data_IF_381236513608
#
_entry.id   IF_381236513608
#
_cell.length_a   1.000
_cell.length_b   1.000
_cell.length_c   1.000
_cell.angle_alpha   90.00
_cell.angle_beta   90.00
_cell.angle_gamma   90.00
#
_symmetry.space_group_name_H-M   'P 1'
#
loop_
_entity.id
_entity.type
_entity.pdbx_description
1 polymer ?
#
# COMPACT_ATOMS: atom_id res chain seq x y z
N UNK A 1 -11.62 -1.99 2.14
CA UNK A 1 -12.99 -0.73 1.51
C UNK A 1 -12.26 0.42 1.01
N UNK A 2 -13.40 1.17 0.38
CA UNK A 2 -12.51 2.55 -0.40
C UNK A 2 -11.98 3.58 0.14
N UNK A 3 -10.89 3.80 -0.22
CA UNK A 3 -10.28 5.26 0.69
C UNK A 3 -9.36 6.12 -0.74
N UNK A 4 -9.25 7.41 0.11
CA UNK A 4 -8.35 8.54 -0.65
C UNK A 4 -7.02 8.10 -0.64
N UNK A 5 -6.42 8.07 -1.20
CA UNK A 5 -4.33 8.21 -1.48
C UNK A 5 -3.73 9.37 -1.89
N UNK A 6 -3.24 10.17 -1.04
CA UNK A 6 -2.80 11.26 -1.71
C UNK A 6 -0.82 11.24 -1.34
N UNK A 7 0.04 11.81 -2.64
CA UNK A 7 1.19 11.92 -2.15
C UNK A 7 1.62 12.98 -2.43
N UNK A 8 2.07 13.51 -1.03
CA UNK A 8 2.55 15.06 -1.24
C UNK A 8 3.48 15.08 0.35
N UNK A 9 4.34 16.11 0.18
CA UNK A 9 5.59 16.29 1.23
C UNK A 9 6.50 15.11 1.79
N UNK A 10 6.71 14.12 0.95
CA UNK A 10 7.26 12.83 1.09
C UNK A 10 6.53 12.28 2.16
N UNK A 11 5.05 12.02 2.13
CA UNK A 11 4.12 11.44 3.31
C UNK A 11 3.17 10.69 1.87
N UNK A 12 2.45 9.61 1.85
CA UNK A 12 1.75 8.68 1.59
C UNK A 12 0.49 8.94 2.44
N UNK A 13 -0.43 9.89 2.58
CA UNK A 13 -1.63 10.20 3.17
C UNK A 13 -2.94 9.26 2.81
N UNK A 14 -3.42 8.63 3.17
CA UNK A 14 -4.82 7.68 3.74
C UNK A 14 -5.89 8.42 4.25
N UNK A 15 -6.80 8.65 3.47
CA UNK A 15 -8.10 9.40 3.90
C UNK A 15 -9.50 8.79 3.97
N UNK A 16 -10.83 9.22 4.27
CA UNK A 16 -11.74 8.60 4.44
C UNK A 16 -12.72 9.59 2.98
N UNK A 17 -12.09 10.58 2.60
CA UNK A 17 -13.22 11.07 1.29
C UNK A 17 -11.47 12.29 0.97
N UNK A 18 -11.99 12.74 -0.34
CA UNK A 18 -11.15 13.99 -0.76
C UNK A 18 -10.59 15.32 -0.31
N UNK A 19 -9.77 15.81 -0.29
CA UNK A 19 -9.33 17.27 0.58
C UNK A 19 -10.55 17.88 0.90
N UNK A 20 -11.15 18.74 -0.69
CA UNK A 20 -11.83 19.20 -0.43
C UNK A 20 -13.73 18.75 0.06
N UNK A 21 -13.90 17.73 0.55
CA UNK A 21 -15.16 17.12 0.92
C UNK A 21 -15.22 17.35 2.58
N UNK A 22 -16.69 17.54 2.45
CA UNK A 22 -17.00 18.16 4.44
C UNK A 22 -17.08 16.74 5.17
N UNK A 23 -16.59 15.42 4.74
CA UNK A 23 -16.39 14.15 5.48
C UNK A 23 -14.61 13.71 5.62
N UNK A 24 -13.67 14.89 5.13
CA UNK A 24 -12.57 14.40 5.35
C UNK A 24 -11.98 14.00 6.50
N UNK A 25 -11.00 13.33 6.39
CA UNK A 25 -10.65 12.30 7.99
C UNK A 25 -9.07 11.57 7.27
N UNK A 26 -8.13 12.20 8.00
CA UNK A 26 -6.58 11.21 7.85
C UNK A 26 -7.28 9.98 8.48
N UNK A 27 -6.39 8.91 8.06
CA UNK A 27 -6.64 7.55 8.69
C UNK A 27 -5.56 7.61 8.89
N UNK A 28 -3.89 7.55 8.19
CA UNK A 28 -2.83 7.47 8.15
C UNK A 28 -2.10 7.85 7.29
N UNK A 29 -0.73 8.48 8.28
CA UNK A 29 0.08 9.11 7.08
C UNK A 29 1.42 7.93 7.53
N UNK A 30 1.89 7.34 5.71
CA UNK A 30 3.24 6.75 5.44
C UNK A 30 4.40 7.67 5.54
N UNK A 31 5.11 7.87 6.00
CA UNK A 31 6.46 8.49 5.75
C UNK A 31 7.11 7.66 4.60
N UNK A 32 7.53 8.26 3.25
CA UNK A 32 8.06 7.57 2.08
C UNK A 32 9.33 7.00 2.69
N UNK A 33 10.57 7.49 3.68
CA UNK A 33 11.72 7.07 3.89
C UNK A 33 11.12 5.24 5.26
N UNK A 34 10.34 5.62 5.29
CA UNK A 34 9.51 4.31 5.76
C UNK A 34 9.18 3.00 5.42
N UNK A 35 9.14 3.14 4.01
CA UNK A 35 8.76 1.91 3.01
C UNK A 35 10.28 1.76 2.35
N UNK A 36 10.63 0.32 3.34
CA UNK A 36 11.61 -0.64 2.33
C UNK A 36 11.42 -1.64 1.43
N UNK A 37 10.16 -1.59 1.08
CA UNK A 37 10.09 -2.61 -0.32
C UNK A 37 8.62 -2.27 -0.55
N UNK A 38 8.50 -2.44 -1.81
CA UNK A 38 7.41 -2.36 -2.72
C UNK A 38 7.04 -3.78 -3.61
N UNK A 39 5.58 -4.54 -3.52
CA UNK A 39 5.28 -5.73 -4.68
C UNK A 39 4.19 -5.56 -5.28
N UNK A 40 4.45 -5.35 -6.37
CA UNK A 40 3.30 -5.68 -7.00
C UNK A 40 2.74 -6.69 -6.95
N UNK A 41 1.29 -7.32 -7.83
CA UNK A 41 0.91 -8.60 -7.85
C UNK A 41 -0.37 -8.37 -8.23
N UNK A 42 -0.91 -9.56 -9.26
CA UNK A 42 -2.24 -9.87 -9.61
C UNK A 42 -2.99 -11.26 -9.45
N UNK A 43 -4.23 -11.13 -8.77
CA UNK A 43 -4.74 -12.60 -8.48
C UNK A 43 -5.93 -12.65 -9.57
N UNK A 44 -5.41 -14.01 -9.74
CA UNK A 44 -6.35 -14.08 -10.81
C UNK A 44 -7.67 -14.84 -10.58
N UNK A 45 -8.78 -14.31 -10.74
CA UNK A 45 -10.05 -15.04 -10.65
C UNK A 45 -10.33 -16.26 -11.40
N UNK A 46 -9.96 -16.95 -11.89
CA UNK A 46 -10.36 -18.44 -12.71
C UNK A 46 -11.24 -19.39 -12.21
N UNK A 47 -12.07 -18.79 -11.05
CA UNK A 47 -12.77 -20.13 -10.35
C UNK A 47 -14.51 -20.30 -10.87
N UNK A 48 -14.66 -20.71 -11.14
CA UNK A 48 -15.81 -21.40 -11.68
C UNK A 48 -17.45 -20.56 -11.03
N UNK A 49 -17.31 -20.41 -9.80
CA UNK A 49 -18.31 -19.62 -8.79
C UNK A 49 -18.62 -17.84 -8.78
N UNK A 50 -17.63 -17.15 -9.47
CA UNK A 50 -17.66 -15.86 -9.42
C UNK A 50 -17.10 -15.33 -9.96
N UNK A 51 -17.48 -14.60 -11.17
CA UNK A 51 -16.53 -13.45 -11.66
C UNK A 51 -16.30 -12.37 -11.11
N UNK A 52 -15.10 -12.47 -10.31
CA UNK A 52 -14.78 -10.89 -9.71
C UNK A 52 -13.69 -10.36 -10.03
N UNK A 53 -13.21 -10.48 -11.18
CA UNK A 53 -12.58 -10.02 -11.97
C UNK A 53 -11.18 -10.46 -11.66
N UNK A 54 -9.96 -10.48 -12.12
CA UNK A 54 -8.68 -9.82 -12.00
C UNK A 54 -8.53 -8.70 -11.03
N UNK A 55 -7.81 -8.60 -9.91
CA UNK A 55 -7.00 -7.72 -9.00
C UNK A 55 -6.15 -7.34 -9.08
N UNK A 56 -5.67 -6.16 -8.76
CA UNK A 56 -4.26 -6.01 -8.90
C UNK A 56 -4.04 -5.28 -7.31
N UNK A 57 -2.85 -5.80 -7.10
CA UNK A 57 -2.27 -5.31 -5.93
C UNK A 57 -1.11 -4.73 -5.33
N UNK A 58 -0.51 -3.42 -5.03
CA UNK A 58 0.69 -3.08 -4.60
C UNK A 58 0.50 -3.33 -3.16
N UNK A 59 1.74 -4.21 -2.82
CA UNK A 59 2.13 -3.75 -1.23
C UNK A 59 3.44 -3.39 -0.66
N UNK A 60 3.48 -2.49 0.51
CA UNK A 60 4.13 -1.96 0.56
C UNK A 60 4.57 -2.30 2.40
N UNK A 61 6.04 -2.53 2.41
CA UNK A 61 6.83 -2.72 3.68
C UNK A 61 6.67 -1.63 4.13
N UNK A 62 7.08 -1.33 5.20
CA UNK A 62 7.08 -0.22 5.93
C UNK A 62 7.95 -0.70 7.35
N UNK A 63 8.80 -0.05 7.65
CA UNK A 63 10.12 -0.06 8.61
C UNK A 63 9.75 1.15 9.41
N UNK A 64 9.15 1.23 10.91
CA UNK A 64 8.99 2.40 11.38
C UNK A 64 10.43 2.43 12.36
N UNK A 65 11.06 1.79 12.63
CA UNK A 65 12.62 2.03 13.27
C UNK A 65 12.19 2.80 14.76
N UNK A 66 11.21 2.40 15.36
CA UNK A 66 10.68 2.91 16.46
C UNK A 66 12.27 1.74 17.42
N UNK A 67 12.43 3.10 18.09
CA UNK A 67 13.78 2.56 19.23
C UNK A 67 13.22 1.92 20.60
N UNK A 68 11.96 1.44 20.16
CA UNK A 68 11.69 0.21 21.65
C UNK A 68 11.53 -1.12 20.96
N UNK A 69 11.70 -2.11 22.00
CA UNK A 69 12.90 -3.62 21.67
C UNK A 69 11.83 -4.56 20.62
N UNK A 70 10.68 -3.73 19.89
CA UNK A 70 10.19 -4.40 18.85
C UNK A 70 9.96 -3.90 17.66
N UNK A 71 11.30 -3.92 16.50
CA UNK A 71 11.02 -3.27 15.10
C UNK A 71 9.74 -4.10 14.54
N UNK A 72 8.88 -3.11 14.48
CA UNK A 72 7.46 -3.23 13.53
C UNK A 72 7.13 -3.37 12.44
N UNK A 73 7.60 -4.40 11.66
CA UNK A 73 7.02 -4.24 10.19
C UNK A 73 5.75 -3.77 9.85
N UNK A 74 5.37 -3.12 9.41
CA UNK A 74 4.10 -2.68 9.00
C UNK A 74 3.74 -3.24 7.69
N UNK A 75 2.67 -3.92 7.06
CA UNK A 75 2.17 -3.67 5.60
C UNK A 75 1.41 -3.13 5.38
N UNK A 76 1.19 -2.43 4.09
CA UNK A 76 0.36 -1.65 3.86
C UNK A 76 0.00 -2.00 1.89
N UNK A 77 -1.56 -2.97 2.09
CA UNK A 77 -1.53 -3.37 0.69
C UNK A 77 -2.93 -2.70 0.23
N UNK A 78 -2.57 -2.24 -1.36
CA UNK A 78 -3.40 -1.02 -1.73
C UNK A 78 -4.18 -2.14 -3.20
N UNK A 79 -5.45 -2.27 -3.30
CA UNK A 79 -5.99 -3.10 -4.53
C UNK A 79 -6.34 -1.95 -5.05
N UNK A 80 -5.95 -2.42 -6.91
CA UNK A 80 -6.65 -1.57 -7.67
C UNK A 80 -7.68 -2.73 -8.69
N UNK A 81 -8.36 -1.73 -9.69
CA UNK A 81 -8.83 -2.57 -10.65
C UNK A 81 -8.15 -2.92 -12.02
N UNK A 82 -7.07 -1.67 -11.98
CA UNK A 82 -6.04 -1.75 -13.60
C UNK A 82 -4.99 -1.78 -13.10
N UNK A 83 -4.21 -2.26 -14.02
CA UNK A 83 -2.71 -3.16 -14.06
C UNK A 83 -1.78 -1.68 -14.62
N UNK A 84 -2.18 -0.43 -15.01
CA UNK A 84 -1.86 0.35 -15.44
C UNK A 84 -1.56 1.60 -13.98
N UNK A 85 -2.82 1.35 -13.10
CA UNK A 85 -2.99 2.43 -12.03
C UNK A 85 -2.01 2.11 -11.37
N UNK A 86 -2.01 0.40 -10.89
CA UNK A 86 -0.85 -0.11 -9.94
C UNK A 86 0.42 0.36 -10.45
N UNK A 87 0.63 0.16 -11.57
CA UNK A 87 2.26 0.30 -12.11
C UNK A 87 2.09 2.24 -12.20
N UNK A 88 1.06 2.87 -11.99
CA UNK A 88 1.79 4.52 -12.03
C UNK A 88 1.79 5.00 -10.63
N UNK A 89 0.83 4.15 -9.79
CA UNK A 89 1.70 4.09 -8.32
C UNK A 89 2.55 4.06 -8.03
N UNK A 90 2.96 2.56 -8.27
CA UNK A 90 4.09 2.23 -7.66
C UNK A 90 5.44 2.60 -8.12
N UNK A 91 5.49 3.54 -9.29
CA UNK A 91 6.61 4.29 -9.92
C UNK A 91 6.68 5.47 -9.34
N UNK A 92 5.31 5.94 -9.21
CA UNK A 92 5.11 7.60 -8.45
C UNK A 92 6.03 7.36 -7.01
N UNK A 93 5.40 6.03 -6.20
CA UNK A 93 6.09 6.00 -4.91
C UNK A 93 7.53 5.62 -5.09
N UNK A 94 7.65 4.70 -5.96
CA UNK A 94 9.16 4.65 -5.76
C UNK A 94 10.28 5.85 -6.32
N UNK A 95 10.04 6.37 -7.36
CA UNK A 95 10.06 8.06 -7.65
C UNK A 95 10.38 8.79 -6.39
N UNK A 96 9.01 9.18 -5.73
CA UNK A 96 9.31 10.05 -4.18
C UNK A 96 10.29 9.19 -3.43
N UNK A 97 10.40 7.76 -2.87
CA UNK A 97 11.17 7.33 -1.92
C UNK A 97 12.80 7.59 -2.61
N UNK A 98 13.47 7.49 -3.77
CA UNK A 98 14.49 7.56 -4.54
C UNK A 98 15.09 8.63 -5.03
N UNK A 99 14.19 9.53 -4.77
CA UNK A 99 14.78 11.40 -5.77
C UNK A 99 14.91 11.87 -4.43
N UNK A 100 14.24 11.87 -2.90
CA UNK A 100 14.53 12.29 -1.76
C UNK A 100 16.13 12.48 -1.01
N UNK A 101 16.79 11.64 -1.99
CA UNK A 101 18.30 11.45 -1.96
C UNK A 101 19.28 11.76 -3.35
N UNK A 102 19.05 12.61 -4.26
CA UNK A 102 19.18 13.39 -4.76
C UNK A 102 19.72 14.87 -5.37
N UNK A 103 19.59 15.36 -4.24
CA UNK A 103 19.72 16.54 -4.23
C UNK A 103 20.33 17.12 -3.18
N UNK A 104 21.58 16.92 -3.30
CA UNK A 104 22.89 18.28 -3.10
C UNK A 104 23.90 18.14 -3.78
N UNK A 105 23.46 19.52 -4.11
CA UNK A 105 24.79 20.43 -5.19
C UNK A 105 25.67 21.39 -4.65
N UNK A 106 26.88 20.33 -4.45
CA UNK A 106 28.04 20.87 -3.59
C UNK A 106 28.49 20.15 -2.38
N UNK A 107 29.58 19.86 -2.55
CA UNK A 107 30.14 18.77 -1.21
C UNK A 107 30.25 20.07 0.10
N UNK A 108 29.81 18.89 0.97
CA UNK A 108 30.32 18.92 2.33
C UNK A 108 29.73 17.94 3.12
N UNK A 109 30.01 17.28 3.42
CA UNK A 109 29.87 15.96 4.28
C UNK A 109 29.33 16.30 5.40
N UNK A 110 27.72 15.87 5.27
CA UNK A 110 27.51 15.55 6.62
C UNK A 110 26.07 15.55 6.31
N UNK A 111 25.68 14.45 5.52
CA UNK A 111 24.09 13.52 5.48
C UNK A 111 23.89 12.86 7.07
N UNK A 112 23.55 12.78 7.27
CA UNK A 112 22.76 12.86 8.92
C UNK A 112 22.13 11.29 8.60
N UNK A 113 22.61 10.44 8.34
CA UNK A 113 22.19 8.63 8.45
C UNK A 113 20.81 8.95 7.81
N UNK A 114 20.57 9.01 6.87
CA UNK A 114 19.63 8.71 5.58
C UNK A 114 20.26 6.81 5.36
N UNK A 115 19.28 6.36 6.03
CA UNK A 115 19.30 4.75 5.68
C UNK A 115 19.14 4.33 4.45
N UNK A 116 20.01 3.80 3.53
CA UNK A 116 19.77 3.93 1.94
C UNK A 116 19.09 2.43 1.74
N UNK A 117 17.85 2.69 1.95
CA UNK A 117 16.53 1.65 1.50
C UNK A 117 17.19 1.39 0.07
N UNK A 118 17.77 0.68 -0.46
CA UNK A 118 17.90 0.02 -1.68
C UNK A 118 16.47 -0.88 -2.43
N UNK A 119 15.62 0.12 -2.28
CA UNK A 119 14.04 -0.23 -2.61
C UNK A 119 14.34 -0.58 -4.68
N UNK A 120 13.93 -2.15 -4.87
CA UNK A 120 14.57 -2.11 -6.26
C UNK A 120 13.08 -1.71 -6.74
N UNK A 121 13.21 -0.95 -8.29
CA UNK A 121 12.11 -0.56 -8.98
C UNK A 121 11.02 -1.58 -9.50
N UNK A 122 10.13 -1.07 -9.46
CA UNK A 122 8.93 -2.06 -9.16
C UNK A 122 8.53 -2.54 -10.77
N UNK A 123 9.71 -3.48 -11.30
CA UNK A 123 9.63 -3.81 -12.40
C UNK A 123 8.75 -4.92 -13.49
N UNK A 124 8.49 -5.90 -12.45
CA UNK A 124 7.72 -7.13 -12.41
C UNK A 124 6.30 -7.16 -11.86
N UNK A 125 5.07 -7.71 -12.38
CA UNK A 125 3.74 -8.19 -11.18
C UNK A 125 3.95 -9.66 -11.44
N UNK A 126 3.39 -10.29 -9.89
CA UNK A 126 4.00 -10.95 -9.45
C UNK A 126 2.45 -12.06 -9.49
N UNK A 127 2.02 -13.21 -10.18
CA UNK A 127 0.71 -13.57 -11.11
C UNK A 127 0.34 -14.63 -9.43
N UNK A 128 -0.70 -14.10 -8.98
CA UNK A 128 -1.05 -15.37 -8.38
C UNK A 128 -2.22 -16.50 -8.52
N UNK A 129 -2.87 -17.73 -8.51
CA UNK A 129 -3.82 -18.05 -8.93
C UNK A 129 -4.87 -18.18 -7.89
N UNK A 130 -6.22 -17.20 -7.75
CA UNK A 130 -6.98 -17.47 -6.51
C UNK A 130 -6.93 -18.43 -5.84
N UNK A 131 -7.05 -19.62 -7.02
CA UNK A 131 -7.24 -21.14 -6.33
C UNK A 131 -5.87 -21.81 -5.07
N UNK A 132 -4.93 -20.90 -5.29
CA UNK A 132 -3.91 -21.31 -4.04
C UNK A 132 -4.08 -20.23 -3.24
N UNK A 133 -5.36 -18.90 -2.84
CA UNK A 133 -5.30 -18.39 -2.03
C UNK A 133 -5.90 -18.77 -1.12
N UNK A 134 -5.58 -18.60 0.53
CA UNK A 134 -6.27 -19.52 0.97
C UNK A 134 -7.46 -18.13 2.19
N UNK A 135 -8.46 -18.31 1.90
CA UNK A 135 -9.01 -16.92 2.48
C UNK A 135 -9.78 -17.57 3.77
N UNK A 136 -9.67 -16.92 4.89
CA UNK A 136 -10.69 -17.45 5.89
C UNK A 136 -12.20 -16.68 5.85
N UNK A 137 -13.40 -16.98 6.17
CA UNK A 137 -14.50 -16.56 5.95
C UNK A 137 -14.86 -16.68 7.77
N UNK A 138 -15.07 -15.12 8.11
CA UNK A 138 -15.95 -15.45 8.96
C UNK A 138 -17.32 -15.98 8.71
N UNK A 139 -18.18 -16.42 9.42
CA UNK A 139 -19.41 -16.76 9.55
C UNK A 139 -20.01 -15.85 10.19
N UNK A 140 -20.68 -15.12 9.11
CA UNK A 140 -21.62 -14.41 9.69
C UNK A 140 -22.58 -14.90 10.36
N UNK A 141 -22.54 -14.61 11.76
CA UNK A 141 -23.49 -15.39 12.48
C UNK A 141 -25.23 -14.68 11.83
N UNK A 142 -25.83 -15.59 11.15
CA UNK A 142 -26.89 -14.98 11.11
C UNK A 142 -27.49 -14.11 12.11
N UNK A 143 -27.87 -12.48 12.42
CA UNK A 143 -28.68 -12.15 13.00
C UNK A 143 -30.19 -12.52 12.95
N UNK A 144 -30.57 -13.65 12.78
CA UNK A 144 -32.14 -14.03 13.27
C UNK A 144 -32.81 -13.30 13.19
N UNK A 145 -33.81 -12.60 11.85
CA UNK A 145 -34.69 -11.54 11.70
C UNK A 145 -35.86 -12.38 12.03
N UNK A 146 -36.01 -12.83 13.44
CA UNK A 146 -37.19 -13.55 14.13
C UNK A 146 -37.32 -12.35 15.29
N UNK A 147 -37.71 -11.26 14.65
CA UNK A 147 -38.46 -10.47 16.17
C UNK A 147 -39.82 -9.53 14.88
N UNK A 148 -40.48 -11.14 14.65
CA UNK A 148 -42.56 -9.80 14.22
C UNK A 148 -42.87 -10.90 15.04
N UNK A 149 -43.21 -9.97 16.12
CA UNK A 149 -44.69 -9.98 16.55
C UNK A 149 -45.11 -8.90 17.82
#
# INVERSE_FOLDING_TARGET
>A
RKRFFCLKNHELVMSTASSAAADHRVLAVVPLDAIVKLFMSKVTTTGKDTPLGDYFQLTLQCDNGADDDEAAVHTLSLSFFDESDMKTWATAIFHCCTNATTTTPHGSSASLSSSTTTIKPPTSVAVFPQELMKTSRFLESEVSAALSL
#
